data_IF_427321345851
#
_entry.id   IF_427321345851
#
_cell.length_a   1.000
_cell.length_b   1.000
_cell.length_c   1.000
_cell.angle_alpha   90.00
_cell.angle_beta   90.00
_cell.angle_gamma   90.00
#
_symmetry.space_group_name_H-M   'P 1'
#
loop_
_entity.id
_entity.type
_entity.pdbx_description
1 polymer ?
#
# COMPACT_ATOMS: atom_id res chain seq x y z
N UNK A 1 -32.71 -20.47 1.41
CA UNK A 1 -32.53 -21.23 0.69
C UNK A 1 -31.58 -21.02 -0.36
N UNK A 2 -30.10 -20.01 0.50
CA UNK A 2 -29.67 -19.76 -1.15
C UNK A 2 -28.80 -21.00 -1.56
N UNK A 3 -28.79 -21.40 -2.91
CA UNK A 3 -27.67 -22.37 -3.46
C UNK A 3 -26.15 -21.70 -3.44
N UNK A 4 -25.56 -22.89 -2.81
CA UNK A 4 -24.06 -22.75 -3.12
C UNK A 4 -23.82 -22.77 -4.66
N UNK A 5 -23.29 -21.87 -4.98
CA UNK A 5 -22.90 -21.84 -6.18
C UNK A 5 -21.24 -22.07 -6.27
N UNK A 6 -21.02 -23.60 -6.53
CA UNK A 6 -20.06 -24.43 -6.52
C UNK A 6 -19.03 -23.96 -7.85
N UNK A 7 -18.22 -22.30 -8.05
CA UNK A 7 -17.48 -21.99 -8.57
C UNK A 7 -16.56 -22.92 -8.81
N UNK A 8 -16.62 -23.22 -9.85
CA UNK A 8 -15.21 -24.53 -10.36
C UNK A 8 -13.76 -24.43 -9.85
N UNK A 9 -13.21 -25.15 -8.96
CA UNK A 9 -12.18 -24.74 -8.25
C UNK A 9 -10.87 -25.49 -8.71
N UNK A 10 -10.23 -25.19 -10.12
CA UNK A 10 -9.29 -24.95 -10.81
C UNK A 10 -8.18 -23.98 -10.89
N UNK A 11 -8.61 -23.02 -11.56
CA UNK A 11 -7.75 -21.67 -10.91
C UNK A 11 -7.86 -20.43 -9.80
N UNK A 12 -8.72 -20.52 -9.09
CA UNK A 12 -9.28 -19.98 -7.73
C UNK A 12 -8.37 -20.22 -6.80
N UNK A 13 -7.68 -21.62 -6.15
CA UNK A 13 -7.53 -22.44 -5.21
C UNK A 13 -5.98 -22.18 -5.39
N UNK A 14 -5.49 -21.80 -7.33
CA UNK A 14 -4.01 -21.44 -7.09
C UNK A 14 -4.00 -19.98 -6.70
N UNK A 15 -4.56 -19.32 -7.51
CA UNK A 15 -4.38 -17.67 -7.03
C UNK A 15 -4.73 -17.26 -5.40
N UNK A 16 -5.60 -17.98 -5.24
CA UNK A 16 -5.98 -17.68 -3.23
C UNK A 16 -4.31 -18.22 -2.46
N UNK A 17 -3.77 -19.50 -3.28
CA UNK A 17 -2.60 -19.77 -2.64
C UNK A 17 -1.01 -19.15 -2.66
N UNK A 18 -1.32 -18.28 -3.58
CA UNK A 18 0.06 -17.42 -4.01
C UNK A 18 -0.26 -16.36 -3.12
N UNK A 19 -2.14 -15.78 -2.96
CA UNK A 19 -2.33 -14.39 -2.45
C UNK A 19 -2.21 -14.65 -0.64
N UNK A 20 -2.05 -15.80 -0.51
CA UNK A 20 -1.35 -15.68 1.29
C UNK A 20 0.26 -15.83 1.83
N UNK A 21 0.53 -15.57 0.69
CA UNK A 21 2.36 -15.14 0.93
C UNK A 21 2.62 -13.59 0.89
N UNK A 22 2.95 -13.31 2.13
CA UNK A 22 3.37 -11.70 2.10
C UNK A 22 3.89 -10.98 0.82
N UNK A 23 4.96 -11.94 0.49
CA UNK A 23 6.17 -11.11 -0.72
C UNK A 23 5.11 -11.38 -2.01
N UNK A 24 4.40 -11.67 -2.35
CA UNK A 24 3.90 -12.24 -3.48
C UNK A 24 2.76 -11.34 -3.77
N UNK A 25 2.23 -10.93 -2.49
CA UNK A 25 0.84 -9.90 -2.69
C UNK A 25 1.30 -8.61 -2.15
N UNK A 26 2.64 -8.32 -1.86
CA UNK A 26 3.77 -7.13 -2.32
C UNK A 26 3.75 -7.32 -3.65
N UNK A 27 4.21 -8.30 -4.39
CA UNK A 27 4.57 -8.08 -5.62
C UNK A 27 3.22 -7.45 -6.71
N UNK A 28 2.19 -8.26 -6.48
CA UNK A 28 0.93 -7.83 -6.60
C UNK A 28 0.74 -6.53 -6.29
N UNK A 29 0.80 -6.13 -5.71
CA UNK A 29 0.60 -4.37 -5.01
C UNK A 29 1.25 -3.90 -6.15
N UNK A 30 2.74 -3.99 -6.33
CA UNK A 30 3.63 -3.25 -6.87
C UNK A 30 3.23 -3.39 -8.84
N UNK A 31 2.81 -4.48 -8.93
CA UNK A 31 2.08 -4.53 -10.34
C UNK A 31 1.29 -4.40 -10.88
N UNK A 32 0.10 -4.19 -10.00
CA UNK A 32 -1.06 -3.22 -10.50
C UNK A 32 -0.88 -2.30 -10.32
N UNK A 33 -0.32 -1.28 -9.59
CA UNK A 33 0.56 -0.11 -9.33
C UNK A 33 1.12 0.29 -10.49
N UNK A 34 2.32 -0.35 -10.85
CA UNK A 34 2.88 0.07 -12.29
C UNK A 34 1.96 0.30 -13.51
N UNK A 35 0.99 -0.72 -13.80
CA UNK A 35 -0.16 -0.91 -14.54
C UNK A 35 -0.50 0.41 -14.64
N UNK A 36 -1.28 0.77 -13.75
CA UNK A 36 -2.35 1.67 -13.71
C UNK A 36 -1.70 2.99 -13.48
N UNK A 37 -0.52 3.01 -12.86
CA UNK A 37 0.29 4.46 -12.72
C UNK A 37 -0.42 4.90 -11.80
N UNK A 38 -0.99 4.42 -10.87
CA UNK A 38 -1.76 4.91 -9.82
C UNK A 38 -2.04 4.47 -8.08
N UNK A 39 -1.79 4.83 -7.46
CA UNK A 39 -1.80 4.46 -6.28
C UNK A 39 -3.03 4.24 -5.61
N UNK A 40 -3.69 5.23 -6.27
CA UNK A 40 -5.01 5.55 -5.65
C UNK A 40 -6.04 4.34 -6.25
N UNK A 41 -5.90 3.91 -7.52
CA UNK A 41 -6.58 3.07 -8.18
C UNK A 41 -5.93 1.63 -7.86
N UNK A 42 -5.01 1.42 -7.50
CA UNK A 42 -4.56 0.28 -6.91
C UNK A 42 -5.23 -0.21 -5.68
N UNK A 43 -4.99 1.03 -4.31
CA UNK A 43 -5.96 0.79 -2.98
C UNK A 43 -7.11 0.74 -3.41
N UNK A 44 -7.61 1.22 -4.89
CA UNK A 44 -8.93 1.01 -4.82
C UNK A 44 -9.46 -0.23 -4.64
N UNK A 45 -9.16 -0.83 -5.49
CA UNK A 45 -8.19 -2.46 -5.89
C UNK A 45 -8.93 -3.46 -4.90
N UNK A 46 -7.69 -3.42 -3.92
CA UNK A 46 -7.43 -3.72 -2.59
C UNK A 46 -8.75 -4.03 -1.72
N UNK A 47 -9.80 -3.22 -1.51
CA UNK A 47 -11.00 -2.75 -0.90
C UNK A 47 -11.56 -4.28 -1.50
N UNK A 48 -12.34 -3.76 -2.51
CA UNK A 48 -12.86 -5.43 -3.12
C UNK A 48 -12.70 -6.70 -3.07
N UNK A 49 -11.47 -6.63 -3.11
CA UNK A 49 -10.43 -7.55 -3.14
C UNK A 49 -10.33 -8.17 -1.75
N UNK A 50 -10.27 -7.28 -0.75
CA UNK A 50 -10.00 -7.64 0.72
C UNK A 50 -11.81 -7.90 1.30
N UNK A 51 -12.83 -7.39 0.88
CA UNK A 51 -14.15 -7.96 1.52
C UNK A 51 -14.40 -9.08 0.82
N UNK A 52 -14.20 -9.59 -0.31
CA UNK A 52 -14.30 -11.03 -1.15
C UNK A 52 -12.81 -12.08 -0.85
N UNK A 53 -12.06 -11.77 -0.03
CA UNK A 53 -11.62 -12.77 0.77
C UNK A 53 -10.46 -13.13 -0.25
N UNK A 54 -10.09 -12.80 -1.04
CA UNK A 54 -9.15 -12.90 -2.04
C UNK A 54 -7.66 -12.60 -1.46
N UNK A 55 -7.93 -11.34 -0.70
CA UNK A 55 -6.64 -10.73 -0.34
C UNK A 55 -6.75 -11.00 1.42
N UNK A 56 -6.29 -11.69 2.28
CA UNK A 56 -6.47 -11.61 3.83
C UNK A 56 -5.98 -10.21 4.11
N UNK A 57 -6.70 -9.91 5.06
CA UNK A 57 -6.55 -8.77 6.49
C UNK A 57 -4.91 -8.74 6.11
N UNK A 58 -3.76 -9.85 6.77
CA UNK A 58 -2.54 -9.83 7.16
C UNK A 58 -2.09 -9.65 5.96
N UNK A 59 -2.36 -9.38 4.45
CA UNK A 59 -1.75 -9.45 3.26
C UNK A 59 -1.91 -8.05 2.77
N UNK A 60 -3.05 -7.14 3.33
CA UNK A 60 -3.48 -5.42 3.39
C UNK A 60 -2.09 -4.84 3.30
N UNK A 61 -0.58 -5.17 4.18
CA UNK A 61 0.17 -4.23 4.60
C UNK A 61 1.24 -4.42 3.29
N UNK A 62 1.65 -5.49 2.79
CA UNK A 62 2.45 -6.01 2.07
C UNK A 62 2.05 -5.61 0.59
N UNK A 63 0.72 -5.45 0.12
CA UNK A 63 0.59 -4.76 -1.02
C UNK A 63 0.67 -3.41 -0.71
N UNK A 64 -0.02 -2.64 0.24
CA UNK A 64 0.12 -1.09 0.07
C UNK A 64 1.98 -0.90 0.07
N UNK A 65 2.67 -1.65 0.87
CA UNK A 65 4.13 -0.96 0.55
C UNK A 65 4.83 -1.59 -0.85
N UNK A 66 3.78 -2.47 -1.68
CA UNK A 66 4.07 -2.79 -2.61
C UNK A 66 3.75 -1.68 -3.96
N UNK A 67 3.11 -1.21 -3.29
CA UNK A 67 2.17 0.37 -4.30
C UNK A 67 2.96 1.15 -4.23
N UNK A 68 3.33 1.38 -2.77
CA UNK A 68 4.14 2.58 -2.23
C UNK A 68 5.08 2.58 -3.07
N UNK A 69 5.81 1.50 -3.18
CA UNK A 69 7.40 1.47 -3.78
C UNK A 69 7.38 2.07 -5.32
N UNK A 70 6.31 1.68 -6.09
CA UNK A 70 5.87 2.22 -7.69
C UNK A 70 5.10 3.31 -7.65
N UNK A 71 4.79 4.19 -6.54
CA UNK A 71 4.59 5.01 -6.97
C UNK A 71 5.73 6.43 -7.59
N UNK A 72 6.90 5.79 -6.90
CA UNK A 72 8.14 7.14 -7.77
C UNK A 72 8.22 6.82 -8.84
N UNK A 73 7.77 5.78 -9.53
CA UNK A 73 7.79 5.46 -10.99
C UNK A 73 7.47 6.57 -12.12
N UNK A 74 6.30 6.91 -11.68
CA UNK A 74 5.66 8.27 -12.40
C UNK A 74 6.44 9.60 -12.26
N UNK A 75 6.84 9.35 -11.47
CA UNK A 75 7.39 10.54 -10.33
C UNK A 75 8.89 10.61 -11.15
N UNK A 76 9.70 9.53 -11.18
CA UNK A 76 10.77 9.37 -11.99
C UNK A 76 11.16 9.68 -13.45
N UNK A 77 9.47 9.21 -14.16
CA UNK A 77 9.93 10.01 -15.92
C UNK A 77 9.42 11.07 -15.98
N UNK A 78 8.47 12.03 -15.18
CA UNK A 78 8.05 13.39 -14.85
C UNK A 78 9.85 14.11 -14.86
N UNK A 79 10.62 13.94 -14.14
CA UNK A 79 12.26 14.24 -13.37
C UNK A 79 12.79 14.05 -15.04
N UNK A 80 12.51 12.89 -15.69
CA UNK A 80 13.45 12.42 -16.62
C UNK A 80 13.45 13.43 -17.67
N UNK A 81 11.72 13.36 -17.91
CA UNK A 81 11.00 14.16 -18.97
C UNK A 81 11.41 15.55 -19.10
N UNK A 82 11.59 16.17 -18.15
CA UNK A 82 11.89 17.44 -17.32
C UNK A 82 13.25 17.58 -17.89
N UNK A 83 14.30 16.88 -18.29
CA UNK A 83 15.47 16.69 -18.27
C UNK A 83 16.67 17.45 -17.10
N UNK A 84 16.02 17.28 -15.69
CA UNK A 84 16.73 17.79 -14.71
C UNK A 84 17.05 16.25 -13.76
N UNK A 85 18.84 16.21 -13.98
CA UNK A 85 19.86 15.25 -13.40
C UNK A 85 19.86 15.54 -11.80
N UNK A 86 19.16 16.71 -10.96
CA UNK A 86 18.99 17.04 -9.23
C UNK A 86 17.88 16.24 -8.89
N UNK A 87 16.75 16.07 -10.24
CA UNK A 87 15.46 15.56 -9.56
C UNK A 87 15.63 14.30 -9.78
N UNK A 88 15.90 13.70 -11.05
CA UNK A 88 16.07 12.39 -10.86
C UNK A 88 16.65 11.40 -10.06
N UNK A 89 17.95 11.80 -9.52
CA UNK A 89 18.83 11.38 -8.54
C UNK A 89 18.22 11.73 -7.08
N UNK A 90 16.90 12.51 -6.66
CA UNK A 90 16.80 12.51 -5.43
C UNK A 90 15.23 11.69 -5.34
N UNK A 91 14.61 11.56 -6.60
CA UNK A 91 13.64 10.71 -6.65
C UNK A 91 14.28 9.32 -6.73
N UNK A 92 15.36 8.56 -7.61
CA UNK A 92 16.47 7.46 -6.96
C UNK A 92 16.42 7.45 -5.56
N UNK A 93 16.94 8.45 -5.32
CA UNK A 93 17.47 8.13 -3.59
C UNK A 93 16.17 7.39 -2.63
N UNK A 94 14.74 8.38 -2.91
CA UNK A 94 13.60 8.20 -2.31
C UNK A 94 13.48 6.84 -2.50
N UNK A 95 13.75 6.25 -3.99
CA UNK A 95 13.05 5.11 -3.98
C UNK A 95 13.43 3.66 -3.15
N UNK A 96 14.78 3.79 -3.35
CA UNK A 96 16.16 2.96 -3.38
C UNK A 96 15.60 3.28 -1.33
N UNK A 97 15.64 4.30 -0.80
CA UNK A 97 15.11 4.33 0.76
C UNK A 97 14.14 3.51 0.83
N UNK A 98 12.52 3.68 0.53
CA UNK A 98 11.48 3.35 0.92
C UNK A 98 11.43 2.09 0.25
N UNK A 99 12.18 1.27 -0.60
CA UNK A 99 12.30 0.09 -0.74
C UNK A 99 12.98 -0.91 0.22
N UNK A 100 14.27 -0.32 0.46
CA UNK A 100 15.21 -0.77 1.91
C UNK A 100 14.22 -0.59 2.78
N UNK A 101 13.77 -0.04 3.52
CA UNK A 101 12.49 0.29 4.72
C UNK A 101 11.92 -0.34 4.75
N UNK A 102 11.00 -0.78 3.11
CA UNK A 102 9.85 -1.61 3.39
C UNK A 102 10.13 -2.80 3.01
N UNK A 103 11.12 -3.84 2.35
CA UNK A 103 11.85 -4.58 2.65
C UNK A 103 12.46 -5.00 3.67
N UNK A 104 13.36 -4.39 4.75
CA UNK A 104 13.80 -4.63 5.93
C UNK A 104 12.42 -5.07 7.29
N UNK A 105 11.40 -4.00 6.99
CA UNK A 105 9.93 -4.09 7.82
C UNK A 105 9.21 -5.41 7.34
N UNK A 106 9.00 -6.23 6.26
CA UNK A 106 8.89 -7.25 5.56
C UNK A 106 9.25 -8.45 5.71
N UNK A 107 10.60 -7.94 6.29
CA UNK A 107 11.34 -9.53 6.37
C UNK A 107 11.24 -9.55 8.12
N UNK A 108 11.95 -8.78 8.53
CA UNK A 108 12.01 -8.50 10.32
C UNK A 108 11.19 -8.60 10.89
N UNK A 109 10.16 -7.37 10.42
CA UNK A 109 9.05 -7.06 11.75
C UNK A 109 8.04 -7.11 10.88
N UNK A 110 7.33 -7.56 10.07
CA UNK A 110 5.88 -7.69 9.65
C UNK A 110 5.06 -8.18 10.86
N UNK A 111 5.28 -8.27 11.42
CA UNK A 111 4.25 -8.83 12.89
C UNK A 111 3.93 -7.93 13.47
N UNK A 112 4.81 -7.18 13.84
CA UNK A 112 4.98 -5.72 14.87
C UNK A 112 4.39 -4.59 14.17
N UNK A 113 4.54 -4.75 12.77
CA UNK A 113 4.62 -3.29 12.10
C UNK A 113 2.58 -3.15 11.77
N UNK A 114 2.25 -4.77 11.89
CA UNK A 114 1.13 -5.25 11.46
C UNK A 114 0.18 -4.96 12.75
N UNK A 115 0.57 -5.57 14.19
CA UNK A 115 0.01 -5.57 14.83
C UNK A 115 0.09 -3.74 15.59
N UNK A 116 0.97 -2.86 15.04
CA UNK A 116 0.94 -1.57 15.32
C UNK A 116 -0.12 -0.56 14.65
N UNK A 117 0.25 -0.87 12.94
CA UNK A 117 -1.09 -0.49 11.77
C UNK A 117 -2.04 -1.16 12.52
N UNK A 118 -2.98 -2.24 12.35
CA UNK A 118 -4.23 -2.55 13.03
C UNK A 118 -5.11 -1.92 14.54
N UNK A 119 -4.32 -1.77 15.65
CA UNK A 119 -4.59 -1.32 16.88
C UNK A 119 -4.67 0.41 16.04
N UNK A 120 -3.28 1.03 15.48
CA UNK A 120 -3.56 2.42 14.99
C UNK A 120 -5.01 2.81 14.56
N UNK A 121 -5.08 2.01 13.09
CA UNK A 121 -6.62 1.70 12.65
C UNK A 121 -7.75 1.64 13.61
N UNK A 122 -7.65 0.74 14.32
CA UNK A 122 -8.80 0.39 15.29
C UNK A 122 -8.48 2.28 15.91
N UNK A 123 -8.00 2.73 16.65
CA UNK A 123 -8.20 3.75 18.09
C UNK A 123 -8.39 4.57 16.91
N UNK A 124 -8.21 5.03 15.94
CA UNK A 124 -9.20 6.07 14.79
C UNK A 124 -10.05 5.96 14.10
N UNK A 125 -10.01 4.56 13.74
CA UNK A 125 -12.00 4.16 13.40
C UNK A 125 -13.12 4.04 14.26
N UNK A 126 -12.55 3.99 15.72
CA UNK A 126 -13.26 3.83 16.80
C UNK A 126 -14.35 4.64 17.13
N UNK A 127 -13.76 5.59 17.00
CA UNK A 127 -14.36 7.33 17.18
C UNK A 127 -14.71 8.37 16.24
N UNK A 128 -15.81 8.94 16.12
CA UNK A 128 -15.74 9.82 15.43
C UNK A 128 -14.67 11.00 15.64
N UNK A 129 -14.10 11.40 17.19
CA UNK A 129 -13.55 12.41 17.12
C UNK A 129 -12.30 12.10 16.83
N UNK A 130 -11.71 10.99 17.07
CA UNK A 130 -10.53 10.35 16.59
C UNK A 130 -10.11 9.94 15.48
N UNK A 131 -11.40 9.67 14.66
CA UNK A 131 -11.20 10.25 13.02
C UNK A 131 -10.95 11.46 12.48
N UNK A 132 -11.85 12.53 12.99
CA UNK A 132 -11.49 13.94 12.54
C UNK A 132 -10.08 14.55 13.38
N UNK A 133 -9.49 14.48 14.66
CA UNK A 133 -8.26 14.74 14.79
C UNK A 133 -7.26 14.12 14.25
N UNK A 134 -7.50 12.74 13.78
CA UNK A 134 -6.39 12.17 12.70
C UNK A 134 -6.35 12.88 11.07
N UNK A 135 -7.51 13.11 10.75
CA UNK A 135 -8.03 14.09 9.63
C UNK A 135 -6.92 15.81 9.93
N UNK A 136 -7.51 16.42 10.73
CA UNK A 136 -6.99 17.72 11.22
C UNK A 136 -5.69 17.58 11.05
N UNK A 137 -4.81 16.74 11.59
CA UNK A 137 -3.31 16.64 12.30
C UNK A 137 -2.87 16.18 10.63
N UNK A 138 -3.40 15.67 9.93
CA UNK A 138 -2.75 14.79 8.58
C UNK A 138 -2.70 16.34 7.53
N UNK A 139 -4.40 17.03 7.75
CA UNK A 139 -3.78 18.50 7.02
C UNK A 139 -3.40 19.65 7.08
N UNK A 140 -3.57 19.65 8.51
CA UNK A 140 -3.16 21.06 9.86
C UNK A 140 -0.73 20.72 9.66
N UNK A 141 -0.59 19.43 10.01
CA UNK A 141 0.72 19.43 10.28
C UNK A 141 1.70 20.20 9.00
N UNK A 142 1.48 19.11 7.69
CA UNK A 142 2.25 19.78 6.42
C UNK A 142 2.25 21.36 6.42
N UNK A 143 0.62 22.05 6.67
CA UNK A 143 0.86 23.49 6.60
C UNK A 143 1.75 24.23 7.87
N UNK A 144 1.68 23.55 8.44
CA UNK A 144 2.45 24.08 9.80
C UNK A 144 3.89 24.27 9.16
N UNK A 145 4.69 22.91 8.85
CA UNK A 145 6.14 22.87 8.32
C UNK A 145 6.10 23.63 7.37
N UNK A 146 5.33 24.29 6.16
CA UNK A 146 5.70 25.08 5.00
C UNK A 146 5.89 26.55 5.65
N UNK A 147 5.21 26.76 6.75
CA UNK A 147 4.87 28.31 7.40
C UNK A 147 5.94 28.25 8.21
N UNK A 148 6.47 27.43 8.48
CA UNK A 148 7.47 27.30 10.19
C UNK A 148 8.54 26.87 9.90
N UNK A 149 8.56 26.00 8.79
CA UNK A 149 10.18 25.17 8.14
C UNK A 149 10.47 26.44 7.24
#
# INVERSE_FOLDING_TARGET
>A
IIPSIHLKESGAGMVQHLLYRPVVTFLIGAAITVVTMSVSVSLGLLVPLSIRGYVRRENLIPYILGANITTFIDTLIAAALLANPAAVTVVLIQMVSVSLVSLVILVTSYRFYQSFVERAAELIGRNRKNLLVYITVIIVFPFLLVIFG
#
